data_IF_148704800045
#
_entry.id   IF_148704800045
#
_cell.length_a   1.000
_cell.length_b   1.000
_cell.length_c   1.000
_cell.angle_alpha   90.00
_cell.angle_beta   90.00
_cell.angle_gamma   90.00
#
_symmetry.space_group_name_H-M   'P 1'
#
loop_
_entity.id
_entity.type
_entity.pdbx_description
1 polymer ?
#
# COMPACT_ATOMS: atom_id res chain seq x y z
N UNK A 1 -42.69 1.56 -25.30
CA UNK A 1 -41.45 1.46 -25.40
C UNK A 1 -40.37 1.82 -25.07
N UNK A 2 -40.55 3.25 -24.35
CA UNK A 2 -39.58 4.03 -23.46
C UNK A 2 -39.25 3.80 -22.01
N UNK A 3 -40.32 2.75 -21.59
CA UNK A 3 -40.15 2.52 -20.02
C UNK A 3 -38.79 1.52 -19.83
N UNK A 4 -38.93 0.58 -21.62
CA UNK A 4 -37.63 -0.51 -21.41
C UNK A 4 -36.38 0.27 -21.52
N UNK A 5 -36.38 1.77 -22.11
CA UNK A 5 -34.83 2.00 -22.41
C UNK A 5 -34.52 2.46 -20.93
N UNK A 6 -35.13 3.38 -20.39
CA UNK A 6 -34.22 3.88 -19.26
C UNK A 6 -33.80 2.79 -18.38
N UNK A 7 -34.22 0.93 -18.25
CA UNK A 7 -33.96 0.54 -16.51
C UNK A 7 -32.34 -0.10 -17.32
N UNK A 8 -32.37 -0.30 -18.60
CA UNK A 8 -30.98 -0.39 -19.62
C UNK A 8 -29.89 0.89 -19.27
N UNK A 9 -30.49 2.22 -19.51
CA UNK A 9 -29.60 2.98 -19.33
C UNK A 9 -29.02 3.50 -18.09
N UNK A 10 -29.88 3.18 -16.96
CA UNK A 10 -29.78 3.00 -15.15
C UNK A 10 -28.94 2.12 -15.06
N UNK A 11 -29.02 0.83 -15.95
CA UNK A 11 -27.60 -0.33 -15.26
C UNK A 11 -26.89 -0.58 -15.78
N UNK A 12 -26.03 0.51 -16.74
CA UNK A 12 -25.49 0.84 -18.02
C UNK A 12 -24.17 1.89 -17.04
N UNK A 13 -24.92 2.87 -16.14
CA UNK A 13 -23.94 3.78 -15.35
C UNK A 13 -23.46 2.82 -13.99
N UNK A 14 -23.94 1.80 -12.98
CA UNK A 14 -24.02 1.59 -12.39
C UNK A 14 -22.61 0.17 -12.58
N UNK A 15 -22.33 0.10 -13.34
CA UNK A 15 -21.48 -0.77 -14.03
C UNK A 15 -20.09 -0.93 -13.76
N UNK A 16 -19.59 0.76 -13.93
CA UNK A 16 -18.29 1.42 -13.36
C UNK A 16 -17.64 1.18 -12.18
N UNK A 17 -18.89 1.27 -11.08
CA UNK A 17 -18.05 1.29 -10.09
C UNK A 17 -17.37 0.26 -8.99
N UNK A 18 -17.10 -1.14 -9.81
CA UNK A 18 -16.50 -2.07 -9.35
C UNK A 18 -14.68 -2.01 -9.47
N UNK A 19 -14.08 -1.13 -8.67
CA UNK A 19 -12.74 -1.11 -8.11
C UNK A 19 -12.40 -0.69 -6.72
N UNK A 20 -12.50 -2.24 -6.01
CA UNK A 20 -12.39 -2.89 -5.13
C UNK A 20 -10.82 -2.62 -4.44
N UNK A 21 -9.97 -1.14 -3.92
CA UNK A 21 -8.60 -1.81 -3.63
C UNK A 21 -8.16 -2.47 -2.02
N UNK A 22 -7.44 -3.07 -1.88
CA UNK A 22 -7.26 -3.46 -0.32
C UNK A 22 -6.37 -2.59 0.23
N UNK A 23 -6.43 -2.19 1.54
CA UNK A 23 -6.17 -1.53 2.93
C UNK A 23 -5.56 -2.47 3.86
N UNK A 24 -4.20 -2.66 3.77
CA UNK A 24 -3.46 -3.15 4.89
C UNK A 24 -2.93 -2.30 6.12
N UNK A 25 -3.63 -3.05 6.58
CA UNK A 25 -3.44 -2.04 8.19
C UNK A 25 -2.82 -2.43 9.33
N UNK A 26 -2.00 -1.47 10.18
CA UNK A 26 -0.46 -2.55 10.84
C UNK A 26 -1.51 -3.26 11.75
N UNK A 27 -2.41 -3.04 12.49
CA UNK A 27 -3.27 -4.05 13.41
C UNK A 27 -3.42 -5.68 12.37
N UNK A 28 -2.74 -6.15 11.79
CA UNK A 28 -3.21 -7.26 10.90
C UNK A 28 -4.60 -6.76 9.85
N UNK A 29 -5.44 -5.97 10.11
CA UNK A 29 -6.87 -6.06 10.11
C UNK A 29 -6.62 -5.31 7.83
N UNK A 30 -7.25 -6.06 7.55
CA UNK A 30 -7.83 -6.03 5.77
C UNK A 30 -8.68 -5.43 5.49
N UNK A 31 -9.24 -4.25 5.07
CA UNK A 31 -10.16 -4.04 4.40
C UNK A 31 -10.01 -3.85 2.81
N UNK A 32 -11.31 -3.71 1.86
CA UNK A 32 -11.75 -3.66 0.65
C UNK A 32 -12.97 -2.88 0.39
N UNK A 33 -12.65 -2.44 -0.40
CA UNK A 33 -13.51 -1.08 -1.04
C UNK A 33 -12.71 -0.05 -1.85
N UNK A 34 -13.28 1.16 -1.69
CA UNK A 34 -12.62 2.01 -2.68
C UNK A 34 -12.12 3.73 -2.45
N UNK A 35 -10.71 3.54 -2.36
CA UNK A 35 -10.51 5.17 -1.63
C UNK A 35 -10.96 6.26 -2.36
N UNK A 36 -12.02 6.86 -1.50
CA UNK A 36 -12.64 8.25 -2.36
C UNK A 36 -12.16 9.39 -2.17
N UNK A 37 -11.04 9.59 -1.02
CA UNK A 37 -10.10 10.59 -1.15
C UNK A 37 -8.77 10.38 -0.08
N UNK A 38 -7.92 10.87 -0.59
CA UNK A 38 -6.66 10.85 -0.22
C UNK A 38 -5.95 11.69 0.74
N UNK A 39 -5.79 12.71 1.37
CA UNK A 39 -4.88 13.21 1.76
C UNK A 39 -3.55 12.88 2.61
N UNK A 40 -2.76 13.93 2.67
CA UNK A 40 -1.14 13.45 3.81
C UNK A 40 -1.35 12.86 5.04
N UNK A 41 -2.60 13.10 5.39
CA UNK A 41 -2.56 12.36 7.17
C UNK A 41 -3.78 11.98 7.12
N UNK A 42 -4.28 11.49 6.15
CA UNK A 42 -5.72 10.76 6.19
C UNK A 42 -6.12 9.79 4.98
N UNK A 43 -7.20 8.70 4.99
CA UNK A 43 -7.43 8.23 3.52
C UNK A 43 -9.08 8.01 3.78
N UNK A 44 -9.69 8.40 3.11
CA UNK A 44 -11.69 8.56 3.30
C UNK A 44 -11.34 7.11 1.99
N UNK A 45 -12.40 5.84 3.21
CA UNK A 45 -12.50 4.70 2.32
C UNK A 45 -14.08 4.51 2.49
N UNK A 46 -14.77 3.90 1.32
CA UNK A 46 -15.55 3.41 1.13
C UNK A 46 -16.06 1.36 1.00
N UNK A 47 -16.44 1.19 2.44
CA UNK A 47 -16.96 -0.09 2.06
C UNK A 47 -18.79 0.09 1.51
N UNK A 48 -18.76 -1.50 1.62
CA UNK A 48 -19.99 -2.07 1.11
C UNK A 48 -21.31 -1.78 1.64
N UNK A 49 -20.94 -0.97 2.98
CA UNK A 49 -22.13 -0.72 4.55
C UNK A 49 -21.69 0.56 4.41
N UNK A 50 -20.44 1.44 4.78
CA UNK A 50 -19.93 2.51 5.17
C UNK A 50 -19.01 3.41 4.79
N UNK A 51 -18.81 4.29 4.70
CA UNK A 51 -17.91 5.35 4.59
C UNK A 51 -17.09 5.38 5.56
N UNK A 52 -15.85 5.06 5.56
CA UNK A 52 -15.00 4.80 6.76
C UNK A 52 -13.30 6.17 6.85
N UNK A 53 -12.73 7.11 7.35
CA UNK A 53 -11.92 7.72 7.65
C UNK A 53 -10.53 6.98 8.56
N UNK A 54 -9.55 6.70 7.84
CA UNK A 54 -8.34 6.05 8.54
C UNK A 54 -7.18 6.98 8.14
N UNK A 55 -6.71 7.13 9.51
CA UNK A 55 -4.71 7.54 9.33
C UNK A 55 -4.39 6.61 8.26
N UNK A 56 -3.46 8.02 8.12
CA UNK A 56 -2.14 7.37 7.36
C UNK A 56 -1.38 6.22 7.85
N UNK A 57 -0.82 6.82 8.83
CA UNK A 57 -0.11 6.58 10.16
C UNK A 57 -0.62 4.60 10.54
N UNK A 58 -1.69 4.43 10.52
CA UNK A 58 -2.53 2.91 10.51
C UNK A 58 -2.28 1.91 9.80
N UNK A 59 -1.83 2.79 8.46
CA UNK A 59 -1.55 2.11 7.57
C UNK A 59 -0.62 1.64 6.77
N UNK A 60 -0.46 -0.13 6.86
CA UNK A 60 0.74 -0.38 6.39
C UNK A 60 0.79 -0.58 5.22
N UNK A 61 -0.04 -1.29 3.99
CA UNK A 61 0.31 -0.92 2.48
C UNK A 61 -1.01 -0.69 1.94
N UNK A 62 -1.17 -0.01 0.92
CA UNK A 62 -2.66 -0.25 -0.14
C UNK A 62 -1.94 -0.61 -1.30
N UNK A 63 -2.76 -1.97 -1.60
CA UNK A 63 -3.00 -2.56 -3.10
C UNK A 63 -3.99 -2.02 -3.72
N UNK A 64 -3.52 -1.26 -4.86
CA UNK A 64 -4.37 -0.82 -5.69
C UNK A 64 -4.37 -2.18 -6.50
N UNK A 65 -5.23 -2.42 -6.71
CA UNK A 65 -5.49 -3.97 -8.10
C UNK A 65 -5.48 -2.65 -9.49
N UNK A 66 -4.24 -2.43 -9.46
CA UNK A 66 -4.07 -1.59 -11.45
C UNK A 66 -3.95 -2.93 -12.07
N UNK A 67 -5.50 -3.10 -12.73
CA UNK A 67 -5.08 -3.67 -14.14
C UNK A 67 -4.11 -2.93 -14.91
N UNK A 68 -3.38 -3.86 -14.68
CA UNK A 68 -1.85 -2.88 -15.11
C UNK A 68 -2.15 -3.76 -16.83
N UNK A 69 -2.63 -2.34 -16.85
CA UNK A 69 -2.79 -2.70 -18.73
C UNK A 69 -1.17 -2.71 -18.84
N UNK A 70 -0.29 -4.04 -18.92
CA UNK A 70 0.82 -4.39 -19.88
C UNK A 70 0.96 -3.42 -20.66
N UNK A 71 1.65 -2.23 -20.72
CA UNK A 71 1.86 -1.27 -21.82
C UNK A 71 2.96 -2.58 -22.20
N UNK A 72 2.49 -3.39 -22.63
CA UNK A 72 3.28 -3.74 -24.03
C UNK A 72 4.21 -2.61 -24.67
N UNK A 73 5.24 -2.19 -24.02
CA UNK A 73 6.20 -1.55 -24.97
C UNK A 73 7.07 -2.25 -25.31
N UNK A 74 7.21 -2.79 -26.13
CA UNK A 74 7.43 -3.34 -26.88
C UNK A 74 8.99 -3.68 -26.31
N UNK A 75 9.76 -4.45 -26.22
CA UNK A 75 10.88 -4.53 -25.50
C UNK A 75 11.52 -4.93 -26.84
N UNK A 76 12.16 -3.86 -27.46
CA UNK A 76 13.32 -4.05 -28.56
C UNK A 76 14.23 -4.20 -27.96
N UNK A 77 14.43 -5.40 -28.01
CA UNK A 77 15.51 -6.02 -27.40
C UNK A 77 16.81 -5.19 -27.76
N UNK A 78 17.22 -3.98 -27.23
CA UNK A 78 18.51 -3.45 -27.67
C UNK A 78 19.37 -4.41 -26.30
N UNK A 79 19.93 -5.53 -26.36
CA UNK A 79 20.96 -6.16 -26.06
C UNK A 79 21.92 -5.15 -25.00
N UNK A 80 22.24 -5.13 -24.18
CA UNK A 80 23.29 -4.01 -23.59
C UNK A 80 24.53 -4.75 -23.77
N UNK A 81 25.05 -4.76 -24.78
CA UNK A 81 26.45 -5.04 -25.22
C UNK A 81 27.42 -4.16 -23.36
N UNK A 82 27.22 -5.26 -22.34
CA UNK A 82 28.13 -4.91 -21.35
C UNK A 82 29.63 -5.61 -21.62
N UNK A 83 30.57 -4.80 -21.99
CA UNK A 83 31.89 -5.37 -22.32
C UNK A 83 32.34 -5.49 -20.60
N UNK A 84 32.28 -6.53 -20.13
CA UNK A 84 32.32 -6.70 -18.81
C UNK A 84 34.11 -7.03 -18.66
N UNK A 85 34.88 -6.23 -18.91
CA UNK A 85 36.52 -6.51 -18.81
C UNK A 85 36.82 -7.15 -17.63
N UNK A 86 37.04 -8.54 -17.12
CA UNK A 86 37.53 -9.43 -16.29
C UNK A 86 38.57 -8.69 -15.82
N UNK A 87 38.90 -7.79 -15.40
CA UNK A 87 40.40 -8.21 -14.65
C UNK A 87 40.94 -9.10 -13.45
N UNK A 88 41.85 -9.43 -13.99
CA UNK A 88 42.20 -10.20 -12.68
C UNK A 88 42.87 -9.24 -11.49
N UNK A 89 42.31 -9.53 -10.63
CA UNK A 89 42.93 -9.58 -9.21
C UNK A 89 42.32 -9.28 -8.04
N UNK A 90 41.08 -10.05 -7.33
CA UNK A 90 40.98 -9.81 -5.68
C UNK A 90 41.85 -10.54 -5.12
N UNK A 91 42.99 -9.60 -5.22
CA UNK A 91 43.86 -10.21 -3.73
C UNK A 91 44.01 -9.26 -2.63
N UNK A 92 43.90 -9.94 -1.33
CA UNK A 92 44.25 -9.48 -0.26
C UNK A 92 43.01 -9.22 0.53
N UNK A 93 42.63 -10.23 1.52
CA UNK A 93 42.69 -10.33 3.07
C UNK A 93 42.27 -9.81 3.75
N UNK A 94 41.00 -10.71 5.00
CA UNK A 94 40.21 -9.94 5.79
C UNK A 94 41.15 -8.79 6.99
N UNK A 95 40.44 -8.44 7.48
CA UNK A 95 39.75 -9.35 9.15
C UNK A 95 37.97 -9.11 9.62
N UNK A 96 38.08 -10.14 9.80
CA UNK A 96 36.91 -10.24 10.85
C UNK A 96 37.46 -9.34 12.02
N UNK A 97 36.64 -8.45 12.90
CA UNK A 97 36.28 -8.45 13.75
C UNK A 97 35.69 -7.35 14.01
N UNK A 98 33.87 -7.24 14.75
CA UNK A 98 33.61 -5.85 15.61
C UNK A 98 32.09 -6.39 16.03
N UNK A 99 32.66 -7.04 17.32
CA UNK A 99 31.05 -7.07 18.15
C UNK A 99 30.68 -6.01 18.31
N UNK A 100 29.04 -5.73 18.24
CA UNK A 100 28.60 -4.58 18.43
C UNK A 100 27.57 -5.37 19.57
N UNK A 101 28.20 -5.37 20.31
CA UNK A 101 27.54 -5.26 21.95
C UNK A 101 26.72 -3.91 22.32
N UNK A 102 25.07 -4.58 22.78
CA UNK A 102 24.62 -3.05 23.20
C UNK A 102 23.94 -2.17 22.52
N UNK A 103 22.23 -2.37 22.48
CA UNK A 103 21.88 -1.79 22.35
C UNK A 103 20.90 -1.68 23.31
N UNK A 104 20.93 -1.68 24.44
CA UNK A 104 19.97 -2.07 25.51
C UNK A 104 19.18 -0.42 26.26
N UNK A 105 18.17 -0.64 25.21
CA UNK A 105 17.07 0.35 25.87
C UNK A 105 15.66 0.51 26.27
N UNK A 106 15.86 -0.29 27.74
CA UNK A 106 14.31 -0.20 27.95
C UNK A 106 13.73 1.32 28.04
N UNK A 107 12.39 0.89 26.78
CA UNK A 107 11.57 2.39 26.65
C UNK A 107 10.50 2.08 27.81
N UNK A 108 10.59 2.32 29.04
CA UNK A 108 9.44 2.61 30.22
C UNK A 108 7.77 2.91 29.18
N UNK A 109 6.95 2.05 29.75
CA UNK A 109 5.93 2.19 29.06
C UNK A 109 5.31 3.30 30.35
N UNK A 110 4.72 4.13 29.94
CA UNK A 110 3.88 5.49 30.41
C UNK A 110 2.19 4.72 30.87
N UNK A 111 1.85 3.86 31.55
CA UNK A 111 0.57 3.66 31.25
C UNK A 111 0.01 4.66 33.28
N UNK A 112 -0.67 6.01 33.25
CA UNK A 112 -1.37 6.41 33.24
C UNK A 112 -2.47 6.95 33.25
N UNK A 113 -3.48 6.06 32.68
CA UNK A 113 -5.46 5.85 32.63
C UNK A 113 -5.36 7.03 33.37
N UNK A 114 -5.46 8.39 32.64
CA UNK A 114 -6.58 9.46 33.88
C UNK A 114 -8.00 9.56 33.62
N UNK A 115 -8.77 8.57 34.35
CA UNK A 115 -9.92 7.88 34.41
C UNK A 115 -10.82 9.54 34.97
N UNK A 116 -11.38 10.64 34.27
CA UNK A 116 -12.46 11.60 34.94
C UNK A 116 -13.43 11.99 34.16
N UNK A 117 -14.78 11.47 34.12
CA UNK A 117 -15.98 11.38 34.56
C UNK A 117 -16.41 12.97 34.41
N UNK A 118 -17.49 12.52 33.29
CA UNK A 118 -19.07 13.01 33.00
C UNK A 118 -19.93 14.20 34.15
N UNK A 119 -19.35 15.33 33.62
CA UNK A 119 -21.09 16.17 33.76
C UNK A 119 -21.60 16.47 32.67
#
# INVERSE_FOLDING_TARGET
MVKGFLVVLVSMVFSSLVFAETIYLKDGKILRGSITEETDSTVTFETDEQWKEINRKDIQKIVRDKVSMVKEKGSANKKPSVSFKFGPKFGAFYPADKEISGVKAANSVNLLYGITSVR
#
